data_IF_144406154852
#
_entry.id   IF_144406154852
#
_cell.length_a   1.000
_cell.length_b   1.000
_cell.length_c   1.000
_cell.angle_alpha   90.00
_cell.angle_beta   90.00
_cell.angle_gamma   90.00
#
_symmetry.space_group_name_H-M   'P 1'
#
loop_
_entity.id
_entity.type
_entity.pdbx_description
1 polymer ?
#
# COMPACT_ATOMS: atom_id res chain seq x y z
N UNK A 1 40.36 8.73 10.93
CA UNK A 1 39.61 7.53 10.34
C UNK A 1 38.49 8.15 9.19
N UNK A 2 39.02 7.79 7.97
CA UNK A 2 38.17 8.28 7.00
C UNK A 2 37.16 7.25 6.79
N UNK A 3 35.92 7.87 6.98
CA UNK A 3 34.50 7.79 6.68
C UNK A 3 34.34 6.94 5.08
N UNK A 4 34.52 5.71 4.57
CA UNK A 4 34.50 4.99 3.07
C UNK A 4 33.12 5.18 3.01
N UNK A 5 32.74 6.87 2.34
CA UNK A 5 31.20 6.69 1.61
C UNK A 5 31.50 5.37 0.65
N UNK A 6 31.03 4.27 0.62
CA UNK A 6 30.24 3.09 -0.39
C UNK A 6 29.48 4.22 -1.56
N UNK A 7 30.08 4.41 -2.44
CA UNK A 7 29.60 4.14 -3.62
C UNK A 7 28.42 3.63 -3.78
N UNK A 8 27.07 3.68 -3.43
CA UNK A 8 25.70 2.43 -3.43
C UNK A 8 24.98 3.55 -4.62
N UNK A 9 25.06 4.50 -4.63
CA UNK A 9 23.68 5.38 -5.70
C UNK A 9 23.98 4.99 -7.12
N UNK A 10 24.69 4.25 -7.36
CA UNK A 10 23.95 3.62 -9.04
C UNK A 10 23.46 2.48 -9.33
N UNK A 11 22.88 1.74 -8.53
CA UNK A 11 22.30 0.80 -9.22
C UNK A 11 20.88 0.66 -8.94
N UNK A 12 19.99 1.58 -8.64
CA UNK A 12 18.62 1.54 -8.09
C UNK A 12 18.11 1.73 -9.31
N UNK A 13 18.51 2.78 -10.29
CA UNK A 13 17.97 3.69 -11.12
C UNK A 13 17.21 2.79 -12.08
N UNK A 14 18.16 2.31 -12.76
CA UNK A 14 17.75 1.34 -14.31
C UNK A 14 17.15 0.15 -13.86
N UNK A 15 17.16 -0.75 -12.34
CA UNK A 15 16.84 -1.62 -11.80
C UNK A 15 15.16 -1.23 -12.03
N UNK A 16 14.68 -0.20 -11.34
CA UNK A 16 13.69 0.30 -10.78
C UNK A 16 12.74 0.84 -12.17
N UNK A 17 13.67 1.62 -13.59
CA UNK A 17 13.18 2.27 -14.66
C UNK A 17 12.39 0.50 -15.79
N UNK A 18 13.74 -0.82 -15.16
CA UNK A 18 13.18 -1.65 -16.16
C UNK A 18 11.87 -2.81 -15.19
N UNK A 19 12.07 -2.64 -13.99
CA UNK A 19 10.88 -2.93 -12.94
C UNK A 19 9.50 -1.67 -13.30
N UNK A 20 9.70 -0.63 -13.60
CA UNK A 20 8.69 -0.06 -14.43
C UNK A 20 8.03 -0.18 -15.73
N UNK A 21 8.57 -0.75 -16.75
CA UNK A 21 7.97 -0.93 -18.14
C UNK A 21 7.57 -2.69 -17.99
N UNK A 22 8.11 -3.41 -17.23
CA UNK A 22 8.32 -5.24 -16.84
C UNK A 22 6.63 -5.14 -16.25
N UNK A 23 6.47 -4.23 -15.05
CA UNK A 23 5.17 -4.23 -14.03
C UNK A 23 4.21 -3.33 -14.98
N UNK A 24 4.51 -2.34 -16.35
CA UNK A 24 3.44 -2.40 -17.21
C UNK A 24 2.75 -3.11 -18.18
N UNK A 25 3.58 -3.80 -18.55
CA UNK A 25 3.09 -4.88 -19.50
C UNK A 25 2.67 -5.95 -18.81
N UNK A 26 2.73 -5.92 -17.17
CA UNK A 26 2.67 -7.24 -16.18
C UNK A 26 0.89 -6.73 -15.91
N UNK A 27 0.58 -5.25 -15.78
CA UNK A 27 -0.57 -4.99 -15.28
C UNK A 27 -1.28 -5.26 -16.58
N UNK A 28 -1.17 -5.06 -17.81
CA UNK A 28 -1.75 -5.18 -19.06
C UNK A 28 -1.95 -6.79 -18.93
N UNK A 29 -0.97 -8.00 -18.49
CA UNK A 29 -1.26 -9.36 -18.53
C UNK A 29 -2.11 -9.55 -17.64
N UNK A 30 -2.24 -8.99 -16.39
CA UNK A 30 -3.11 -9.32 -15.17
C UNK A 30 -4.77 -8.62 -15.69
N UNK A 31 -4.84 -7.76 -16.81
CA UNK A 31 -5.94 -7.10 -17.33
C UNK A 31 -6.32 -7.87 -17.74
N UNK A 32 -5.49 -8.49 -19.21
CA UNK A 32 -5.86 -9.77 -19.79
C UNK A 32 -6.32 -11.25 -19.24
N UNK A 33 -5.79 -11.80 -18.22
CA UNK A 33 -6.39 -12.70 -17.12
C UNK A 33 -7.20 -12.39 -16.95
N UNK A 34 -7.52 -11.44 -15.75
CA UNK A 34 -8.75 -10.76 -15.04
C UNK A 34 -9.80 -11.04 -16.99
N UNK A 35 -9.88 -10.38 -17.55
CA UNK A 35 -10.79 -10.69 -18.75
C UNK A 35 -11.18 -11.76 -19.32
N UNK A 36 -10.25 -12.79 -19.14
CA UNK A 36 -10.08 -14.43 -19.98
C UNK A 36 -11.02 -14.95 -18.54
N UNK A 37 -10.46 -14.80 -17.45
CA UNK A 37 -11.42 -15.44 -15.96
C UNK A 37 -12.57 -15.00 -16.05
N UNK A 38 -12.82 -13.65 -15.86
CA UNK A 38 -14.43 -13.31 -16.40
C UNK A 38 -15.20 -13.91 -17.47
N UNK A 39 -14.30 -14.00 -18.66
CA UNK A 39 -15.25 -15.04 -19.66
C UNK A 39 -15.69 -16.04 -19.32
N UNK A 40 -14.05 -17.13 -18.86
CA UNK A 40 -14.50 -18.52 -18.64
C UNK A 40 -15.60 -18.93 -17.29
N UNK A 41 -15.47 -17.87 -16.46
CA UNK A 41 -15.83 -18.02 -15.25
C UNK A 41 -17.96 -17.48 -14.94
N UNK A 42 -17.61 -16.31 -15.69
CA UNK A 42 -19.30 -15.79 -15.93
C UNK A 42 -20.29 -17.25 -16.79
N UNK A 43 -19.44 -17.76 -17.76
CA UNK A 43 -20.33 -18.87 -18.53
C UNK A 43 -20.86 -20.35 -17.52
N UNK A 44 -20.16 -20.51 -16.44
CA UNK A 44 -19.88 -22.03 -16.17
C UNK A 44 -20.52 -22.27 -14.09
N UNK A 45 -20.05 -21.32 -13.49
CA UNK A 45 -20.54 -21.90 -12.10
C UNK A 45 -21.21 -20.65 -11.08
N UNK A 46 -21.17 -19.31 -11.59
CA UNK A 46 -21.94 -18.95 -10.73
C UNK A 46 -21.77 -18.24 -8.86
N UNK A 47 -20.22 -18.26 -8.87
CA UNK A 47 -19.12 -18.28 -7.92
C UNK A 47 -19.28 -16.64 -7.49
N UNK A 48 -19.49 -15.82 -6.66
CA UNK A 48 -18.69 -14.49 -6.27
C UNK A 48 -17.27 -14.28 -6.58
N UNK A 49 -16.62 -13.67 -7.69
CA UNK A 49 -15.17 -13.82 -8.31
C UNK A 49 -14.75 -13.24 -6.89
N UNK A 50 -14.77 -12.20 -6.15
CA UNK A 50 -13.87 -11.21 -5.70
C UNK A 50 -12.91 -11.71 -4.90
N UNK A 51 -12.74 -12.68 -4.09
CA UNK A 51 -12.21 -13.37 -3.29
C UNK A 51 -10.67 -14.01 -3.98
N UNK A 52 -11.46 -14.76 -5.12
CA UNK A 52 -10.19 -15.47 -5.91
C UNK A 52 -9.15 -14.41 -6.75
N UNK A 53 -9.53 -13.42 -7.47
CA UNK A 53 -8.98 -12.74 -7.82
C UNK A 53 -7.64 -11.74 -7.21
N UNK A 54 -7.97 -11.23 -5.72
CA UNK A 54 -6.85 -10.87 -4.72
C UNK A 54 -5.77 -11.81 -4.58
N UNK A 55 -5.99 -13.28 -4.15
CA UNK A 55 -5.21 -13.95 -4.01
C UNK A 55 -4.68 -14.47 -5.40
N UNK A 56 -4.99 -14.44 -6.73
CA UNK A 56 -4.45 -14.84 -8.03
C UNK A 56 -3.39 -13.58 -8.04
N UNK A 57 -3.76 -12.12 -8.40
CA UNK A 57 -3.24 -11.13 -8.53
C UNK A 57 -2.21 -10.72 -7.17
N UNK A 58 -2.19 -11.24 -5.84
CA UNK A 58 -0.98 -11.00 -5.05
C UNK A 58 -0.12 -12.07 -5.46
N UNK A 59 -0.20 -13.02 -5.84
CA UNK A 59 0.95 -14.41 -6.20
C UNK A 59 1.23 -13.73 -7.36
N UNK A 60 0.41 -13.43 -8.19
CA UNK A 60 1.06 -13.07 -9.54
C UNK A 60 2.08 -11.86 -9.60
N UNK A 61 1.93 -10.90 -8.59
CA UNK A 61 2.84 -9.52 -8.49
C UNK A 61 3.56 -9.90 -8.25
N UNK A 62 3.87 -10.94 -6.77
CA UNK A 62 4.82 -11.44 -6.04
C UNK A 62 5.84 -11.94 -6.72
N UNK A 63 5.34 -12.73 -7.49
CA UNK A 63 6.21 -13.67 -8.23
C UNK A 63 6.47 -13.04 -9.66
N UNK A 64 6.53 -12.04 -10.12
CA UNK A 64 7.18 -11.35 -11.35
C UNK A 64 8.08 -10.59 -10.50
N UNK A 65 8.06 -9.58 -9.20
CA UNK A 65 9.18 -9.63 -8.61
C UNK A 65 10.14 -10.12 -7.94
N UNK A 66 9.84 -11.66 -8.03
CA UNK A 66 10.57 -12.37 -7.65
C UNK A 66 11.70 -13.10 -8.30
N UNK A 67 10.90 -13.07 -9.87
CA UNK A 67 11.00 -13.77 -11.13
C UNK A 67 12.38 -12.59 -12.39
N UNK A 68 12.00 -11.10 -11.56
CA UNK A 68 12.48 -10.16 -12.30
C UNK A 68 13.82 -9.83 -12.31
N UNK A 69 15.13 -9.74 -13.20
CA UNK A 69 16.55 -9.92 -12.50
C UNK A 69 16.72 -8.64 -11.89
N UNK A 70 17.20 -8.75 -10.79
CA UNK A 70 17.95 -7.64 -9.63
C UNK A 70 16.24 -7.34 -8.67
N UNK A 71 15.24 -8.33 -9.20
CA UNK A 71 14.14 -7.84 -8.19
C UNK A 71 13.86 -8.69 -6.84
N UNK A 72 14.78 -9.54 -6.98
CA UNK A 72 14.99 -10.28 -5.34
C UNK A 72 16.32 -9.25 -4.59
N UNK A 73 16.87 -8.71 -5.22
CA UNK A 73 17.41 -8.25 -4.77
C UNK A 73 17.27 -6.75 -3.91
N UNK A 74 15.77 -6.51 -4.79
CA UNK A 74 15.43 -5.02 -4.41
C UNK A 74 14.96 -5.42 -3.17
N UNK A 75 13.93 -6.70 -3.16
CA UNK A 75 13.13 -7.34 -2.10
C UNK A 75 14.27 -7.19 -0.90
N UNK A 76 15.44 -7.89 -1.17
CA UNK A 76 16.48 -8.34 -0.08
C UNK A 76 16.45 -7.21 0.45
N UNK A 77 16.86 -5.67 0.32
CA UNK A 77 16.81 -4.56 0.59
C UNK A 77 16.32 -4.09 1.00
N UNK A 78 14.95 -4.24 0.73
CA UNK A 78 13.68 -3.02 1.11
C UNK A 78 12.34 -3.64 1.64
N UNK A 79 12.60 -4.92 1.62
CA UNK A 79 11.66 -6.14 2.35
C UNK A 79 11.52 -5.27 3.77
N UNK A 80 12.37 -5.43 4.72
CA UNK A 80 12.90 -4.94 6.15
C UNK A 80 14.50 -4.53 5.86
N UNK A 81 14.38 -3.07 6.25
CA UNK A 81 15.46 -2.50 6.12
C UNK A 81 15.72 -2.16 7.73
N UNK A 82 15.33 -2.31 8.57
CA UNK A 82 15.66 -2.64 10.08
C UNK A 82 16.15 -3.99 10.25
N UNK A 83 17.56 -4.23 10.91
CA UNK A 83 18.00 -5.82 10.80
C UNK A 83 16.94 -6.85 12.40
N UNK A 84 16.53 -5.73 12.65
CA UNK A 84 15.54 -7.02 13.79
C UNK A 84 14.14 -6.69 13.07
N UNK A 85 14.33 -7.86 12.47
CA UNK A 85 12.82 -7.54 12.07
C UNK A 85 11.35 -7.69 12.76
N UNK A 86 11.62 -8.17 13.85
CA UNK A 86 10.36 -8.58 14.27
C UNK A 86 9.70 -6.98 15.30
N UNK A 87 10.88 -6.08 15.24
CA UNK A 87 10.87 -4.96 15.81
C UNK A 87 10.34 -4.08 15.05
N UNK A 88 10.58 -4.43 13.28
CA UNK A 88 9.45 -3.52 12.37
C UNK A 88 8.32 -4.51 12.00
N UNK A 89 8.06 -5.33 12.52
CA UNK A 89 6.66 -6.03 12.47
C UNK A 89 6.04 -5.32 13.50
N UNK A 90 6.00 -5.23 14.66
CA UNK A 90 6.02 -4.53 15.69
C UNK A 90 5.34 -3.38 15.58
N UNK A 91 6.56 -2.21 14.96
CA UNK A 91 6.64 -1.37 14.66
C UNK A 91 4.68 -0.89 14.05
N UNK A 92 5.05 -1.94 12.79
CA UNK A 92 4.16 -2.12 11.58
C UNK A 92 2.80 -1.82 12.15
N UNK A 93 2.71 -3.10 12.92
CA UNK A 93 1.09 -3.54 13.98
C UNK A 93 0.93 -2.38 14.70
N UNK A 94 1.41 -1.62 15.52
CA UNK A 94 1.35 -0.33 16.43
C UNK A 94 0.45 0.45 15.70
N UNK A 95 1.60 0.53 14.72
CA UNK A 95 1.19 1.89 13.74
C UNK A 95 -0.16 1.45 13.06
N UNK A 96 -0.44 0.42 12.70
CA UNK A 96 -1.77 -0.01 12.43
C UNK A 96 -2.86 0.57 12.35
N UNK A 97 -2.72 -0.35 14.12
CA UNK A 97 -3.65 -0.19 15.08
C UNK A 97 -3.72 1.53 15.46
N UNK A 98 -2.98 1.99 15.76
CA UNK A 98 -3.02 3.45 16.44
C UNK A 98 -4.22 4.55 15.05
N UNK A 99 -3.62 4.31 13.83
CA UNK A 99 -4.27 4.57 12.47
C UNK A 99 -5.49 4.73 12.78
N UNK A 100 -6.33 3.05 13.01
CA UNK A 100 -7.39 2.56 12.44
C UNK A 100 -8.35 3.16 13.77
N UNK A 101 -7.46 2.90 15.37
CA UNK A 101 -8.11 3.83 15.99
C UNK A 101 -8.40 5.53 15.94
N UNK A 102 -7.34 6.03 15.40
CA UNK A 102 -7.82 7.58 14.99
C UNK A 102 -9.10 7.76 13.86
N UNK A 103 -9.15 6.81 12.46
CA UNK A 103 -9.65 6.42 12.02
C UNK A 103 -11.49 6.53 12.38
N UNK A 104 -11.40 5.16 12.93
CA UNK A 104 -12.76 4.99 13.57
C UNK A 104 -12.74 6.13 14.24
N UNK A 105 -12.46 7.15 15.68
CA UNK A 105 -13.25 8.05 16.04
C UNK A 105 -13.11 9.28 15.06
N UNK A 106 -12.40 9.29 14.63
CA UNK A 106 -12.93 10.75 12.52
C UNK A 106 -14.29 10.20 12.63
N UNK A 107 -14.65 9.14 12.01
CA UNK A 107 -15.86 8.51 11.79
C UNK A 107 -17.36 8.54 12.94
N UNK A 108 -16.57 8.58 13.98
CA UNK A 108 -17.67 8.28 14.75
C UNK A 108 -18.13 9.52 15.77
N UNK A 109 -17.43 10.45 15.56
CA UNK A 109 -17.12 11.68 16.36
C UNK A 109 -18.48 12.19 16.73
N UNK A 110 -18.68 12.72 14.65
CA UNK A 110 -20.26 13.40 14.46
C UNK A 110 -21.51 12.95 15.41
N UNK A 111 -21.15 11.67 15.58
CA UNK A 111 -22.40 11.17 16.49
C UNK A 111 -22.39 11.70 18.41
N UNK A 112 -21.52 12.45 18.83
CA UNK A 112 -21.41 13.10 19.77
C UNK A 112 -21.93 14.28 20.12
N UNK A 113 -22.72 14.94 18.71
CA UNK A 113 -22.78 16.54 18.48
C UNK A 113 -24.16 15.69 17.86
N UNK A 114 -24.82 14.88 17.80
CA UNK A 114 -26.16 14.56 17.42
C UNK A 114 -26.19 14.56 16.05
N UNK A 115 -25.42 14.28 15.13
CA UNK A 115 -24.61 14.36 14.27
C UNK A 115 -24.74 12.83 13.13
N UNK A 116 -25.01 12.22 11.97
CA UNK A 116 -24.88 11.06 11.20
C UNK A 116 -23.21 10.62 11.19
N UNK A 117 -22.82 9.01 11.63
CA UNK A 117 -21.99 8.49 11.16
C UNK A 117 -21.57 8.69 10.18
N UNK A 118 -19.82 9.12 9.80
CA UNK A 118 -19.48 9.24 8.23
C UNK A 118 -19.13 8.43 7.65
N UNK A 119 -19.93 8.06 6.62
CA UNK A 119 -20.09 7.22 5.91
C UNK A 119 -18.57 6.54 5.45
N UNK A 120 -18.15 5.05 4.94
CA UNK A 120 -16.81 4.92 4.37
C UNK A 120 -17.44 5.12 2.52
N UNK A 121 -16.15 4.73 1.81
CA UNK A 121 -16.23 4.95 0.64
C UNK A 121 -17.01 3.87 0.28
N UNK A 122 -17.62 3.77 -1.39
CA UNK A 122 -18.53 2.75 -1.54
C UNK A 122 -17.66 1.76 -1.72
N UNK A 123 -16.68 1.39 -1.99
CA UNK A 123 -15.33 0.30 -2.65
C UNK A 123 -15.38 -0.45 -1.61
N UNK A 124 -15.67 0.12 -0.21
CA UNK A 124 -15.10 -0.83 0.78
C UNK A 124 -16.13 -1.83 1.15
N UNK A 125 -15.32 -3.35 1.41
CA UNK A 125 -15.64 -4.16 2.05
C UNK A 125 -16.00 -4.05 3.06
N UNK A 126 -17.53 -3.93 3.66
CA UNK A 126 -18.03 -3.62 5.08
C UNK A 126 -19.01 -5.26 5.67
N UNK A 127 -17.71 -5.66 6.03
CA UNK A 127 -18.42 -6.73 7.60
C UNK A 127 -18.69 -6.38 8.76
N UNK A 128 -19.51 -6.19 9.06
CA UNK A 128 -20.05 -6.04 10.24
C UNK A 128 -19.27 -7.43 11.52
N UNK A 129 -19.10 -8.32 10.91
CA UNK A 129 -18.03 -9.36 11.68
C UNK A 129 -17.69 -10.24 10.97
N UNK A 130 -15.49 -10.11 10.84
CA UNK A 130 -14.94 -10.21 10.30
C UNK A 130 -14.25 -12.00 11.40
N UNK A 131 -14.72 -13.22 10.73
CA UNK A 131 -14.40 -14.64 11.18
C UNK A 131 -12.93 -14.50 11.84
N UNK A 132 -12.49 -14.63 12.80
CA UNK A 132 -11.15 -14.35 13.11
C UNK A 132 -10.41 -16.15 12.88
N UNK A 133 -11.10 -16.74 11.86
CA UNK A 133 -10.28 -17.96 11.24
C UNK A 133 -9.19 -17.81 10.69
N UNK A 134 -8.19 -18.50 10.41
CA UNK A 134 -6.46 -18.31 9.73
C UNK A 134 -7.15 -18.53 8.37
N UNK A 135 -8.25 -19.01 7.51
CA UNK A 135 -8.65 -18.23 5.84
C UNK A 135 -9.11 -16.66 6.35
N UNK A 136 -9.87 -16.28 6.70
CA UNK A 136 -10.20 -15.48 6.76
C UNK A 136 -8.90 -14.35 6.99
N UNK A 137 -8.30 -14.61 8.20
CA UNK A 137 -7.07 -13.54 7.86
C UNK A 137 -5.80 -13.76 6.51
N UNK A 138 -6.03 -14.92 6.21
CA UNK A 138 -5.55 -14.69 5.06
C UNK A 138 -5.82 -14.05 3.68
N UNK A 139 -7.22 -14.30 3.66
CA UNK A 139 -8.02 -13.68 2.25
C UNK A 139 -8.36 -12.06 2.64
N UNK A 140 -8.68 -12.04 3.71
CA UNK A 140 -9.59 -10.49 4.03
C UNK A 140 -8.28 -9.33 4.39
N UNK A 141 -7.19 -9.77 4.84
CA UNK A 141 -5.84 -9.45 5.85
C UNK A 141 -4.59 -9.59 5.13
N UNK A 142 -3.72 -10.40 5.55
CA UNK A 142 -2.62 -10.87 4.70
C UNK A 142 -2.47 -10.59 2.80
N UNK A 143 -3.55 -11.41 2.25
CA UNK A 143 -4.03 -10.67 1.05
C UNK A 143 -3.70 -9.93 0.10
N UNK A 144 -4.87 -8.40 0.62
CA UNK A 144 -4.87 -7.58 0.24
C UNK A 144 -3.84 -6.63 0.67
N UNK A 145 -3.66 -6.71 1.82
CA UNK A 145 -2.21 -6.26 2.14
C UNK A 145 -0.92 -6.23 1.45
N UNK A 146 -0.77 -7.62 1.00
CA UNK A 146 0.38 -7.76 -0.03
C UNK A 146 -0.37 -6.99 -1.35
N UNK A 147 -1.07 -7.38 -1.81
CA UNK A 147 -1.11 -6.89 -3.03
C UNK A 147 -0.97 -5.19 -3.00
N UNK A 148 -2.10 -4.58 -2.37
CA UNK A 148 -2.16 -3.34 -2.27
C UNK A 148 -0.62 -2.39 -2.08
N UNK A 149 -0.25 -2.81 -1.02
CA UNK A 149 1.28 -2.24 -0.39
C UNK A 149 2.20 -2.46 -1.59
N UNK A 150 2.32 -3.91 -2.25
CA UNK A 150 2.84 -3.90 -3.75
C UNK A 150 2.62 -2.88 -4.63
N UNK A 151 1.45 -2.81 -4.88
CA UNK A 151 0.96 -2.06 -6.20
C UNK A 151 1.42 -0.12 -5.84
N UNK A 152 0.70 0.16 -4.25
CA UNK A 152 0.96 1.54 -4.50
C UNK A 152 2.61 1.96 -4.12
N UNK A 153 2.96 1.19 -3.19
CA UNK A 153 4.50 1.28 -2.86
C UNK A 153 5.44 0.88 -3.39
N UNK A 154 5.54 -0.44 -4.21
CA UNK A 154 6.62 -0.86 -5.00
C UNK A 154 6.09 -0.18 -6.67
N UNK A 155 5.06 -0.38 -7.14
CA UNK A 155 4.94 -0.07 -8.30
C UNK A 155 3.96 1.37 -8.73
N UNK A 156 4.17 2.33 -7.65
CA UNK A 156 3.66 3.15 -7.92
C UNK A 156 4.75 4.15 -7.39
N UNK A 157 5.50 3.65 -6.75
CA UNK A 157 6.72 4.53 -6.53
C UNK A 157 7.65 4.60 -8.17
N UNK A 158 7.99 3.19 -8.17
CA UNK A 158 8.56 3.01 -9.59
C UNK A 158 8.33 4.00 -10.82
N UNK A 159 6.60 3.92 -10.74
CA UNK A 159 6.31 4.70 -11.40
C UNK A 159 6.46 6.11 -11.49
N UNK A 160 5.98 6.90 -10.21
CA UNK A 160 6.45 8.23 -9.92
C UNK A 160 8.16 8.31 -10.22
N UNK A 161 9.48 7.24 -9.85
CA UNK A 161 10.51 7.70 -10.10
C UNK A 161 10.72 7.85 -11.46
N UNK A 162 10.20 6.85 -12.31
CA UNK A 162 9.97 6.99 -13.74
C UNK A 162 9.31 8.48 -14.80
N UNK A 163 8.29 9.02 -14.29
CA UNK A 163 7.71 10.00 -14.76
C UNK A 163 8.60 11.15 -13.96
N UNK A 164 9.34 11.39 -12.70
CA UNK A 164 10.20 12.28 -12.30
C UNK A 164 11.10 12.32 -13.55
N UNK A 165 12.13 11.14 -13.67
CA UNK A 165 13.28 10.67 -14.30
C UNK A 165 12.95 11.60 -16.01
N UNK A 166 11.88 10.90 -16.37
CA UNK A 166 11.20 11.74 -17.67
C UNK A 166 10.97 13.20 -18.27
N UNK A 167 9.95 13.80 -17.19
CA UNK A 167 10.07 14.95 -17.19
C UNK A 167 10.82 16.07 -16.67
N UNK A 168 11.82 15.42 -15.83
CA UNK A 168 13.16 16.32 -15.69
C UNK A 168 14.21 16.37 -16.93
N UNK A 169 14.09 14.95 -18.01
CA UNK A 169 14.97 14.73 -18.75
C UNK A 169 14.52 16.07 -20.16
N UNK A 170 13.42 16.09 -19.88
CA UNK A 170 12.64 16.70 -20.93
C UNK A 170 12.79 18.74 -20.91
N UNK A 171 12.76 18.77 -19.72
CA UNK A 171 11.94 20.05 -19.29
C UNK A 171 13.64 20.95 -18.49
N UNK A 172 14.54 20.39 -18.32
CA UNK A 172 15.95 20.20 -17.44
C UNK A 172 16.79 19.79 -18.68
N UNK A 173 16.92 20.57 -20.05
CA UNK A 173 17.96 20.23 -20.85
C UNK A 173 19.52 19.65 -20.93
N UNK A 174 20.12 20.26 -19.21
CA UNK A 174 21.18 20.38 -18.60
C UNK A 174 21.41 19.56 -17.13
N UNK A 175 22.20 18.85 -17.39
CA UNK A 175 22.85 18.75 -15.88
C UNK A 175 22.96 18.18 -14.48
N UNK A 176 21.47 17.88 -14.46
CA UNK A 176 20.86 16.88 -13.07
C UNK A 176 21.59 15.55 -13.64
N UNK A 177 22.46 15.20 -13.06
CA UNK A 177 22.71 13.54 -13.38
C UNK A 177 21.25 13.18 -12.92
N UNK A 178 20.68 12.38 -13.88
CA UNK A 178 19.56 11.86 -13.76
C UNK A 178 19.28 10.49 -12.56
N UNK A 179 20.70 10.01 -11.71
CA UNK A 179 20.89 9.43 -10.63
C UNK A 179 20.47 9.82 -9.56
N UNK A 180 20.25 11.20 -9.23
CA UNK A 180 19.68 11.40 -8.23
C UNK A 180 18.43 11.52 -7.74
N UNK A 181 17.77 10.67 -8.46
CA UNK A 181 16.38 11.06 -8.25
C UNK A 181 16.11 10.12 -7.35
N UNK A 182 15.60 10.33 -5.86
CA UNK A 182 15.15 9.17 -4.99
C UNK A 182 13.88 8.77 -4.50
N UNK A 183 12.94 8.39 -5.16
CA UNK A 183 11.34 8.48 -3.56
C UNK A 183 11.52 7.85 -3.08
N UNK A 184 12.50 7.77 -2.66
CA UNK A 184 12.32 6.83 -1.26
C UNK A 184 12.65 7.95 -0.08
N UNK A 185 13.73 8.83 -0.55
CA UNK A 185 14.04 9.47 0.32
C UNK A 185 12.99 10.93 0.61
N UNK A 186 11.81 10.67 1.92
CA UNK A 186 11.23 11.41 2.36
C UNK A 186 11.78 12.72 2.46
N UNK A 187 12.93 13.28 2.64
CA UNK A 187 13.57 14.57 2.88
C UNK A 187 13.41 14.93 1.19
N UNK A 188 13.68 14.24 0.07
CA UNK A 188 13.25 15.35 -0.81
C UNK A 188 12.04 15.76 -1.35
N UNK A 189 11.89 16.76 -2.02
CA UNK A 189 10.51 16.70 -2.85
C UNK A 189 9.63 15.50 -4.09
N UNK A 190 10.80 14.80 -4.45
CA UNK A 190 10.09 13.96 -4.93
C UNK A 190 9.91 12.83 -4.21
N UNK A 191 10.13 12.75 -3.35
CA UNK A 191 9.74 11.57 -2.36
C UNK A 191 8.53 11.85 -1.49
N UNK A 192 8.70 12.75 -0.90
CA UNK A 192 7.26 13.44 -0.70
C UNK A 192 6.15 13.52 -1.27
N UNK A 193 6.58 14.17 -2.51
CA UNK A 193 4.88 13.92 -3.33
C UNK A 193 4.92 12.59 -4.35
N UNK A 194 5.65 11.90 -4.19
CA UNK A 194 5.39 10.50 -4.20
C UNK A 194 4.59 9.92 -3.24
N UNK A 195 5.10 10.06 -2.19
CA UNK A 195 4.12 9.45 -0.95
C UNK A 195 2.65 10.20 -0.71
N UNK A 196 2.74 11.21 -1.30
CA UNK A 196 1.28 12.01 -0.94
C UNK A 196 0.63 11.87 -2.35
N UNK A 197 0.97 11.48 -3.48
CA UNK A 197 -0.27 11.72 -4.98
C UNK A 197 -0.52 9.98 -4.61
N UNK A 198 1.02 8.77 -4.23
CA UNK A 198 0.29 7.48 -4.34
C UNK A 198 -1.04 7.45 -3.15
N UNK A 199 -0.85 7.91 -1.97
CA UNK A 199 -1.53 7.90 -1.16
C UNK A 199 -2.71 8.60 -1.36
N UNK A 200 -2.86 9.72 -2.09
CA UNK A 200 -4.19 10.56 -2.73
C UNK A 200 -5.02 9.54 -3.93
N UNK A 201 -4.30 8.57 -4.39
CA UNK A 201 -4.39 7.72 -5.59
C UNK A 201 -5.57 6.40 -4.55
N UNK A 202 -4.65 6.04 -4.07
CA UNK A 202 -5.31 4.76 -2.81
C UNK A 202 -6.36 4.89 -2.41
N UNK A 203 -6.66 6.46 -1.77
CA UNK A 203 -7.66 6.96 -1.00
C UNK A 203 -8.64 7.02 -2.14
N UNK A 204 -8.56 7.73 -3.22
CA UNK A 204 -9.05 7.93 -4.36
C UNK A 204 -10.08 6.77 -5.20
N UNK A 205 -9.31 6.01 -4.96
CA UNK A 205 -9.93 4.00 -5.62
C UNK A 205 -10.64 3.70 -4.49
N UNK A 206 -10.99 4.22 -3.30
CA UNK A 206 -12.21 3.94 -2.23
C UNK A 206 -13.16 4.15 -2.67
N UNK A 207 -13.60 5.31 -3.28
CA UNK A 207 -14.73 5.94 -3.63
C UNK A 207 -14.69 6.63 -2.23
N UNK A 208 -14.27 7.63 -2.21
CA UNK A 208 -14.75 8.21 -0.96
C UNK A 208 -15.34 9.52 -1.14
N UNK A 209 -16.39 9.95 -0.32
CA UNK A 209 -16.87 11.92 -0.09
C UNK A 209 -15.51 12.50 0.29
N UNK A 210 -15.73 13.87 0.64
CA UNK A 210 -15.20 14.64 0.74
C UNK A 210 -14.80 14.39 2.15
N UNK A 211 -15.89 14.05 3.10
CA UNK A 211 -15.26 13.96 4.69
C UNK A 211 -15.11 12.32 4.67
N UNK A 212 -15.75 11.44 3.38
CA UNK A 212 -14.67 10.44 4.21
C UNK A 212 -13.13 9.97 3.58
N UNK A 213 -12.57 10.87 2.86
CA UNK A 213 -11.49 10.92 2.21
C UNK A 213 -9.98 11.09 3.15
N UNK A 214 -10.11 11.68 4.44
CA UNK A 214 -9.09 11.41 5.40
C UNK A 214 -9.31 9.63 5.75
N UNK A 215 -10.41 9.20 5.59
CA UNK A 215 -10.80 8.03 6.47
C UNK A 215 -8.96 7.07 5.88
N UNK A 216 -9.14 7.56 4.70
CA UNK A 216 -7.99 6.51 3.24
C UNK A 216 -7.17 7.40 3.33
N UNK A 217 -6.90 8.29 3.14
CA UNK A 217 -5.45 9.13 3.02
C UNK A 217 -4.60 8.72 3.89
N UNK A 218 -4.99 9.04 5.26
CA UNK A 218 -4.23 9.03 6.47
C UNK A 218 -3.71 7.43 6.78
N UNK A 219 -4.34 6.28 6.52
CA UNK A 219 -3.42 4.86 6.29
C UNK A 219 -2.66 5.03 5.44
N UNK A 220 -3.11 5.38 3.76
CA UNK A 220 -1.78 5.34 2.73
C UNK A 220 -1.20 5.97 3.11
N UNK A 221 -1.12 7.58 3.41
CA UNK A 221 -0.14 8.42 3.87
C UNK A 221 0.84 7.14 4.66
N UNK A 222 0.38 6.90 6.22
CA UNK A 222 1.33 6.61 7.11
C UNK A 222 1.75 5.28 6.29
N UNK A 223 1.50 4.17 6.07
CA UNK A 223 1.69 2.87 5.27
C UNK A 223 3.23 3.27 4.35
N UNK A 224 2.50 4.50 3.37
CA UNK A 224 3.48 5.03 2.91
C UNK A 224 5.10 5.41 3.20
N UNK A 225 5.06 6.29 4.60
CA UNK A 225 5.84 6.18 5.28
C UNK A 225 6.26 5.29 6.03
N UNK A 226 6.32 4.25 6.54
CA UNK A 226 6.80 3.33 6.86
C UNK A 226 7.22 2.14 6.03
N UNK A 227 7.30 2.19 4.59
CA UNK A 227 7.30 1.63 3.58
C UNK A 227 9.14 2.51 3.02
N UNK A 228 8.78 4.14 3.17
CA UNK A 228 10.10 4.79 3.13
C UNK A 228 11.03 4.35 4.19
N UNK A 229 10.88 4.68 5.41
CA UNK A 229 11.32 4.38 6.54
C UNK A 229 12.04 3.24 6.56
N UNK A 230 11.39 2.06 6.96
CA UNK A 230 11.48 0.84 7.19
C UNK A 230 11.42 -0.44 6.37
N UNK A 231 11.25 -0.03 4.98
CA UNK A 231 10.71 -1.21 4.21
C UNK A 231 9.43 -1.70 3.78
N UNK A 232 8.90 -2.90 2.56
CA UNK A 232 7.56 -3.02 2.68
C UNK A 232 7.06 -3.86 3.66
N UNK A 233 7.57 -4.98 4.15
CA UNK A 233 6.81 -5.66 5.14
C UNK A 233 6.37 -5.28 6.26
N UNK A 234 7.23 -4.14 6.77
CA UNK A 234 6.70 -3.28 7.94
C UNK A 234 5.27 -2.60 7.76
N UNK A 235 5.00 -1.80 6.22
CA UNK A 235 3.50 -1.80 5.40
C UNK A 235 2.58 -2.55 5.88
N UNK A 236 3.12 -3.79 4.75
CA UNK A 236 1.90 -4.77 4.90
C UNK A 236 1.56 -5.34 6.57
N UNK A 237 2.72 -5.54 7.08
CA UNK A 237 2.23 -5.97 8.90
C UNK A 237 1.39 -4.44 9.38
N UNK A 238 1.41 -3.39 9.21
CA UNK A 238 0.61 -2.60 9.40
C UNK A 238 -0.62 -2.87 8.71
N UNK A 239 -0.84 -2.56 7.73
CA UNK A 239 -2.05 -2.84 7.00
C UNK A 239 -2.69 -4.06 7.06
N UNK A 240 -2.04 -5.38 6.64
CA UNK A 240 -2.78 -6.36 7.22
C UNK A 240 -3.28 -6.51 9.01
N UNK A 241 -2.33 -5.92 9.40
CA UNK A 241 -2.69 -5.63 11.10
C UNK A 241 -4.32 -4.98 11.40
N UNK A 242 -4.15 -3.19 10.61
CA UNK A 242 -5.38 -2.70 10.52
C UNK A 242 -6.39 -3.45 9.85
N UNK A 243 -6.40 -4.05 8.72
CA UNK A 243 -7.30 -4.46 8.18
C UNK A 243 -8.07 -6.39 8.81
N UNK A 244 -7.31 -6.84 9.68
CA UNK A 244 -7.74 -8.08 10.59
C UNK A 244 -8.84 -7.38 11.77
N UNK A 245 -7.78 -6.51 12.44
CA UNK A 245 -8.14 -5.86 13.63
C UNK A 245 -9.25 -4.89 13.42
N UNK A 246 -10.15 -4.85 12.44
CA UNK A 246 -10.49 -3.36 12.10
C UNK A 246 -11.93 -3.57 12.95
N UNK A 247 -12.90 -4.42 13.01
CA UNK A 247 -13.96 -5.11 13.64
C UNK A 247 -13.65 -4.72 15.25
N UNK A 248 -12.93 -5.25 15.38
CA UNK A 248 -12.20 -5.20 17.34
C UNK A 248 -12.21 -3.68 17.81
N UNK A 249 -11.00 -2.97 16.98
CA UNK A 249 -10.79 -1.64 16.88
C UNK A 249 -12.30 -1.03 16.95
N UNK A 250 -13.22 -1.14 16.34
CA UNK A 250 -14.35 -0.48 15.77
C UNK A 250 -14.89 -0.22 17.31
N UNK A 251 -15.30 -1.93 17.68
CA UNK A 251 -16.16 -2.03 19.02
C UNK A 251 -15.42 -1.50 20.49
N UNK A 252 -14.38 -1.10 20.01
CA UNK A 252 -13.71 -0.89 21.52
C UNK A 252 -14.21 0.70 21.37
N UNK A 253 -13.94 1.44 20.24
CA UNK A 253 -14.06 2.69 20.08
C UNK A 253 -15.95 3.14 20.38
N UNK A 254 -16.76 2.22 19.65
CA UNK A 254 -17.65 2.12 20.18
C UNK A 254 -18.17 2.08 21.32
N UNK A 255 -17.38 1.13 22.45
CA UNK A 255 -17.36 1.16 23.76
C UNK A 255 -17.08 2.25 24.78
N UNK A 256 -15.92 3.11 24.06
CA UNK A 256 -15.46 4.07 24.47
C UNK A 256 -16.52 5.49 24.77
N UNK A 257 -16.56 5.89 23.40
CA UNK A 257 -17.61 6.65 23.22
C UNK A 257 -18.58 6.75 24.44
N UNK A 258 -19.67 5.19 24.26
CA UNK A 258 -20.88 4.99 25.16
C UNK A 258 -19.88 5.18 26.87
N UNK A 259 -18.66 5.14 27.17
CA UNK A 259 -18.79 5.41 28.36
C UNK A 259 -18.18 7.01 28.86
N UNK A 260 -18.21 7.68 27.94
CA UNK A 260 -17.65 9.00 27.97
C UNK A 260 -19.47 9.93 27.94
N UNK A 261 -19.86 9.74 27.28
CA UNK A 261 -21.12 10.32 26.56
C UNK A 261 -22.62 9.54 27.19
#
# INVERSE_FOLDING_TARGET
MKRIFLNEEYTYNEIGIKLGYMIISFLISILVMQILCLCKVTTLLDIKINDILYIGESIVITGCIITISGGRSFLKKNLFRRKEIFIGIFTGAISGLIVMFITYLYRLIPICFGESIIEIGSNQVVSTYKNFSFEGLIVTAITPAILEETIFRVVGFSIFACIFKFWFSIVRKNEIKSNSINVLNLKSGYGLSTLFITSLVFALMHGPSILSLPIYLLPGLLFGFLYCKYGLGVSISAHCISNYLSSLVLTIVVFLINLLF
#
